data_IF_496089799046
#
_entry.id   IF_496089799046
#
_cell.length_a   1.000
_cell.length_b   1.000
_cell.length_c   1.000
_cell.angle_alpha   90.00
_cell.angle_beta   90.00
_cell.angle_gamma   90.00
#
_symmetry.space_group_name_H-M   'P 1'
#
loop_
_entity.id
_entity.type
_entity.pdbx_description
1 polymer ?
#
# COMPACT_ATOMS: atom_id res chain seq x y z
N UNK A 1 -6.83 15.55 -0.38
CA UNK A 1 -6.58 13.99 -0.56
C UNK A 1 -5.43 13.99 0.37
N UNK A 2 -5.65 12.40 1.08
CA UNK A 2 -5.00 11.94 1.70
C UNK A 2 -3.76 10.93 1.45
N UNK A 3 -2.41 11.05 1.55
CA UNK A 3 -1.72 10.30 1.36
C UNK A 3 -1.21 8.77 2.24
N UNK A 4 -1.77 7.65 2.58
CA UNK A 4 -1.92 6.59 3.63
C UNK A 4 -0.21 6.65 3.85
N UNK A 5 0.23 5.91 2.30
CA UNK A 5 1.97 5.68 2.48
C UNK A 5 2.47 6.55 2.88
N UNK A 6 2.54 8.40 2.37
CA UNK A 6 3.20 9.17 3.11
C UNK A 6 3.15 9.31 4.64
N UNK A 7 1.94 8.98 4.99
CA UNK A 7 1.91 8.76 6.40
C UNK A 7 2.67 7.75 7.17
N UNK A 8 2.48 6.99 6.98
CA UNK A 8 3.26 5.39 7.15
C UNK A 8 4.78 5.54 6.83
N UNK A 9 5.41 6.20 6.13
CA UNK A 9 6.47 7.01 6.01
C UNK A 9 7.00 7.44 7.69
N UNK A 10 6.57 8.58 7.56
CA UNK A 10 6.53 9.83 8.31
C UNK A 10 5.81 9.34 9.88
N UNK A 11 5.10 8.47 10.25
CA UNK A 11 5.16 7.69 11.07
C UNK A 11 6.32 6.78 11.58
N UNK A 12 6.64 5.86 10.90
CA UNK A 12 8.03 5.12 10.95
C UNK A 12 9.30 6.15 11.47
N UNK A 13 9.32 6.93 10.30
CA UNK A 13 10.85 7.81 10.88
C UNK A 13 10.84 8.59 12.05
N UNK A 14 9.20 9.20 12.36
CA UNK A 14 9.18 9.95 13.72
C UNK A 14 9.47 8.92 14.57
N UNK A 15 8.48 7.67 14.81
CA UNK A 15 9.86 6.78 15.93
C UNK A 15 11.04 6.24 16.02
N UNK A 16 11.63 6.12 14.49
CA UNK A 16 13.08 5.72 14.49
C UNK A 16 13.32 7.28 14.86
N UNK A 17 13.21 8.81 14.74
CA UNK A 17 13.92 9.85 15.62
C UNK A 17 13.65 9.83 17.08
N UNK A 18 12.62 9.58 17.77
CA UNK A 18 12.01 9.69 18.90
C UNK A 18 12.72 8.61 19.58
N UNK A 19 13.52 7.16 19.68
CA UNK A 19 13.67 6.27 20.14
C UNK A 19 15.59 6.57 20.44
N UNK A 20 15.83 6.95 21.63
CA UNK A 20 16.92 7.81 22.47
C UNK A 20 18.29 6.88 22.33
N UNK A 21 17.56 4.90 22.35
CA UNK A 21 18.32 3.98 22.70
C UNK A 21 18.50 3.33 22.03
N UNK A 22 17.85 2.77 21.25
CA UNK A 22 18.22 1.65 20.25
C UNK A 22 16.55 1.62 19.50
N UNK A 23 16.99 1.52 18.18
CA UNK A 23 15.55 1.37 17.80
C UNK A 23 15.75 0.02 16.66
N UNK A 24 14.31 -1.27 16.90
CA UNK A 24 14.41 -2.03 16.09
C UNK A 24 13.66 -2.50 15.25
N UNK A 25 14.10 -3.01 14.15
CA UNK A 25 13.17 -3.75 13.41
C UNK A 25 12.95 -5.30 13.30
N UNK A 26 12.46 -5.98 13.95
CA UNK A 26 12.21 -7.80 14.23
C UNK A 26 13.22 -7.24 15.18
N UNK A 27 14.64 -8.43 14.94
CA UNK A 27 15.71 -8.58 15.78
C UNK A 27 16.69 -7.75 15.67
N UNK A 28 16.94 -6.72 14.39
CA UNK A 28 17.73 -6.37 14.17
C UNK A 28 17.10 -4.50 14.58
N UNK A 29 18.85 -3.90 14.90
CA UNK A 29 19.18 -2.79 15.27
C UNK A 29 19.93 -2.22 14.31
N UNK A 30 18.75 -0.73 14.30
CA UNK A 30 19.12 0.03 13.09
C UNK A 30 20.02 1.37 13.84
N UNK A 31 21.32 1.05 12.79
CA UNK A 31 22.31 2.62 13.17
C UNK A 31 22.59 3.52 12.16
N UNK A 32 21.61 4.12 11.20
CA UNK A 32 21.78 4.87 10.20
C UNK A 32 21.29 6.31 10.64
N UNK A 33 21.91 7.27 10.07
CA UNK A 33 21.48 8.36 9.83
C UNK A 33 19.74 8.51 9.83
N UNK A 34 19.09 9.40 10.57
CA UNK A 34 17.55 9.37 9.62
C UNK A 34 17.53 9.52 8.62
N UNK A 35 18.43 10.54 7.98
CA UNK A 35 18.09 10.63 6.47
C UNK A 35 18.62 9.66 5.67
N UNK A 36 19.72 8.70 6.40
CA UNK A 36 19.55 7.45 4.99
C UNK A 36 18.37 6.36 5.53
N UNK A 37 17.99 6.45 6.93
CA UNK A 37 16.77 5.41 7.25
C UNK A 37 15.61 6.12 6.32
N UNK A 38 15.55 7.42 6.10
CA UNK A 38 14.31 7.98 5.07
C UNK A 38 14.77 7.26 3.59
N UNK A 39 15.62 7.52 3.37
CA UNK A 39 15.97 6.83 1.90
C UNK A 39 15.83 5.17 2.51
N UNK A 40 16.21 4.05 3.05
CA UNK A 40 15.28 3.26 2.99
C UNK A 40 14.09 3.09 3.23
N UNK A 41 13.09 3.63 3.65
CA UNK A 41 11.36 4.03 3.51
C UNK A 41 11.02 4.34 2.18
N UNK A 42 11.83 5.26 1.44
CA UNK A 42 11.62 5.41 0.27
C UNK A 42 11.81 4.46 -0.62
N UNK A 43 12.51 3.70 -0.35
CA UNK A 43 12.80 2.20 -1.35
C UNK A 43 11.34 1.24 -1.33
N UNK A 44 10.29 1.64 -0.51
CA UNK A 44 9.01 0.95 -1.18
C UNK A 44 8.46 1.59 -2.62
N UNK A 45 8.72 2.61 -2.89
CA UNK A 45 8.32 2.64 -4.07
C UNK A 45 9.40 2.78 -5.39
N UNK A 46 8.65 2.40 -6.71
CA UNK A 46 9.68 2.20 -7.86
C UNK A 46 10.76 2.84 -7.98
N UNK A 47 11.60 2.60 -8.72
CA UNK A 47 13.22 2.74 -8.65
C UNK A 47 12.95 4.04 -9.50
N UNK A 48 12.06 3.48 -10.55
CA UNK A 48 11.83 5.14 -11.80
C UNK A 48 10.93 6.37 -10.70
N UNK A 49 10.31 6.09 -9.89
CA UNK A 49 10.01 6.97 -8.63
C UNK A 49 11.26 7.65 -8.00
N UNK A 50 11.96 7.14 -7.82
CA UNK A 50 12.62 7.08 -6.26
C UNK A 50 13.74 8.34 -6.45
N UNK A 51 14.23 8.38 -7.88
CA UNK A 51 15.31 10.09 -7.96
C UNK A 51 14.26 11.26 -8.17
N UNK A 52 13.17 10.99 -8.07
CA UNK A 52 11.91 12.54 -8.50
C UNK A 52 11.55 12.45 -7.01
N UNK A 53 10.86 11.03 -5.79
CA UNK A 53 10.29 11.21 -4.43
C UNK A 53 11.78 11.94 -3.97
N UNK A 54 12.81 11.47 -4.06
CA UNK A 54 14.34 11.38 -3.17
C UNK A 54 14.91 12.66 -3.33
N UNK A 55 14.26 13.78 -4.49
CA UNK A 55 15.09 14.79 -4.99
C UNK A 55 15.85 15.65 -4.07
N UNK A 56 15.20 15.82 -2.68
CA UNK A 56 15.46 16.84 -1.50
C UNK A 56 16.59 16.08 -0.31
N UNK A 57 16.96 14.32 -1.14
CA UNK A 57 17.55 14.55 0.06
C UNK A 57 19.26 13.99 -0.73
N UNK A 58 20.47 14.62 -0.17
CA UNK A 58 21.23 14.66 -0.84
C UNK A 58 21.66 13.24 -1.38
N UNK A 59 22.02 12.66 -2.48
CA UNK A 59 22.18 11.43 -3.03
C UNK A 59 23.91 10.61 -2.54
N UNK A 60 24.43 12.10 -2.82
CA UNK A 60 26.37 11.94 -2.45
C UNK A 60 26.60 10.99 -1.51
N UNK A 61 25.81 11.88 -0.10
CA UNK A 61 25.57 11.14 1.26
C UNK A 61 25.45 9.48 0.57
N UNK A 62 24.40 9.21 0.16
CA UNK A 62 23.78 7.43 0.00
C UNK A 62 24.99 6.90 -0.63
N UNK A 63 25.37 7.29 -1.73
CA UNK A 63 26.39 6.49 -2.69
C UNK A 63 27.92 5.65 -1.68
N UNK A 64 28.11 7.07 -0.90
CA UNK A 64 28.85 6.48 0.32
C UNK A 64 28.54 4.95 1.35
N UNK A 65 27.70 5.63 1.69
CA UNK A 65 26.06 4.04 2.62
C UNK A 65 26.61 3.15 1.84
N UNK A 66 26.15 3.25 0.66
CA UNK A 66 26.06 2.00 0.00
C UNK A 66 27.11 1.60 -0.46
N UNK A 67 28.45 1.90 -0.52
CA UNK A 67 29.89 1.55 -0.91
C UNK A 67 30.28 0.56 0.17
N UNK A 68 29.98 1.40 1.87
CA UNK A 68 30.64 0.98 2.86
C UNK A 68 29.75 -0.07 3.73
N UNK A 69 28.30 0.20 3.41
CA UNK A 69 27.30 -0.52 4.54
C UNK A 69 26.10 -0.99 3.60
N UNK A 70 26.32 -1.44 2.15
CA UNK A 70 25.27 -1.74 1.32
C UNK A 70 24.11 -3.02 1.74
N UNK A 71 25.32 -4.06 2.09
CA UNK A 71 24.31 -4.84 2.66
C UNK A 71 23.76 -4.92 4.13
N UNK A 72 23.89 -4.34 4.64
CA UNK A 72 22.92 -3.60 6.07
C UNK A 72 21.99 -2.84 5.54
N UNK A 73 21.93 -1.42 4.66
CA UNK A 73 21.04 -1.01 3.92
C UNK A 73 20.20 -1.65 3.54
N UNK A 74 20.42 -2.56 2.79
CA UNK A 74 19.53 -3.15 1.66
C UNK A 74 18.51 -4.45 2.16
N UNK A 75 19.29 -5.05 3.41
CA UNK A 75 18.68 -5.75 4.45
C UNK A 75 17.64 -5.17 5.12
N UNK A 76 17.88 -3.47 5.82
CA UNK A 76 16.73 -2.60 6.44
C UNK A 76 15.75 -2.94 5.09
N UNK A 77 16.10 -2.04 3.84
CA UNK A 77 15.05 -1.94 2.96
C UNK A 77 14.02 -3.45 2.96
N UNK A 78 14.32 -4.34 3.04
CA UNK A 78 13.84 -5.71 3.16
C UNK A 78 13.04 -5.99 4.22
N UNK A 79 13.47 -5.09 5.68
CA UNK A 79 13.13 -5.47 6.20
C UNK A 79 11.91 -4.69 6.53
N UNK A 80 11.82 -3.26 5.91
CA UNK A 80 10.55 -1.80 5.84
C UNK A 80 9.93 -2.05 4.66
N UNK A 81 10.08 -3.30 3.53
CA UNK A 81 9.00 -3.60 2.79
C UNK A 81 8.33 -4.63 3.30
N UNK A 82 8.64 -5.26 4.42
CA UNK A 82 8.14 -6.35 4.97
C UNK A 82 6.78 -6.04 5.99
N UNK A 83 7.62 -4.95 6.82
CA UNK A 83 6.41 -4.44 7.60
C UNK A 83 5.54 -3.34 6.72
N UNK A 84 5.80 -2.52 5.71
CA UNK A 84 5.38 -1.87 5.49
C UNK A 84 3.95 -3.02 4.21
N UNK A 85 4.50 -4.13 3.50
CA UNK A 85 3.46 -5.04 3.29
C UNK A 85 2.22 -5.49 3.92
N UNK A 86 3.02 -5.70 5.55
CA UNK A 86 1.96 -6.18 6.44
C UNK A 86 0.74 -4.91 6.84
N UNK A 87 1.64 -3.99 7.17
CA UNK A 87 0.73 -2.86 7.83
C UNK A 87 -0.19 -2.15 6.08
N UNK A 88 0.28 -2.58 4.82
CA UNK A 88 -0.77 -2.12 4.05
C UNK A 88 -1.76 -3.11 3.54
N UNK A 89 -1.97 -4.64 3.92
CA UNK A 89 -2.76 -5.76 4.00
C UNK A 89 -4.21 -5.58 4.83
N UNK A 90 -3.07 -5.04 6.22
CA UNK A 90 -4.00 -5.25 7.45
C UNK A 90 -5.13 -4.26 7.04
N UNK A 91 -4.52 -2.47 6.56
CA UNK A 91 -5.75 -1.16 6.34
C UNK A 91 -6.36 -1.91 5.28
N UNK A 92 -6.33 -2.68 4.19
CA UNK A 92 -7.04 -3.16 3.62
C UNK A 92 -8.10 -3.86 3.98
N UNK A 93 -7.97 -5.01 4.84
CA UNK A 93 -8.19 -6.12 5.35
C UNK A 93 -9.61 -5.87 6.47
N UNK A 94 -8.99 -4.43 7.55
CA UNK A 94 -9.96 -4.41 8.61
C UNK A 94 -10.39 -2.97 8.52
N UNK A 95 -9.62 -2.09 7.72
CA UNK A 95 -10.21 -0.75 7.60
C UNK A 95 -11.18 -0.05 6.72
N UNK A 96 -12.09 0.64 6.76
CA UNK A 96 -13.62 0.84 6.47
C UNK A 96 -12.81 2.39 5.74
N UNK A 97 -12.48 2.56 4.91
CA UNK A 97 -12.50 3.51 4.15
C UNK A 97 -13.32 4.25 2.80
N UNK A 98 -13.41 5.59 3.16
CA UNK A 98 -13.83 6.12 1.41
C UNK A 98 -13.69 5.87 0.06
N UNK A 99 -14.32 6.08 -0.42
CA UNK A 99 -14.57 6.01 -1.75
C UNK A 99 -13.04 6.79 -2.56
N UNK A 100 -13.04 8.20 -2.10
CA UNK A 100 -11.88 8.86 -2.47
C UNK A 100 -10.77 8.16 -1.52
N UNK A 101 -10.81 7.56 -0.75
CA UNK A 101 -9.31 6.86 0.25
C UNK A 101 -8.94 5.93 -0.61
N UNK A 102 -10.08 4.81 -0.87
CA UNK A 102 -9.92 3.67 -1.84
C UNK A 102 -8.75 3.84 -2.82
N UNK A 103 -9.49 5.11 -3.82
CA UNK A 103 -8.78 5.56 -4.82
C UNK A 103 -7.41 6.31 -4.68
N UNK A 104 -7.43 7.00 -3.60
CA UNK A 104 -5.53 6.92 -3.15
C UNK A 104 -5.02 6.13 -2.94
N UNK A 105 -5.12 4.86 -2.42
CA UNK A 105 -4.43 3.80 -1.77
C UNK A 105 -4.38 3.06 -3.04
N UNK A 106 -5.37 2.93 -3.97
CA UNK A 106 -5.10 2.47 -5.60
C UNK A 106 -3.89 2.99 -5.85
N UNK A 107 -3.82 4.36 -6.61
CA UNK A 107 -2.65 5.11 -6.78
C UNK A 107 -1.64 4.85 -6.33
N UNK A 108 -1.66 5.16 -4.98
CA UNK A 108 -0.38 4.80 -4.32
C UNK A 108 0.30 3.11 -4.33
N UNK A 109 -0.14 2.23 -4.19
CA UNK A 109 0.00 0.64 -4.46
C UNK A 109 0.34 0.76 -5.54
N UNK A 110 -0.24 1.60 -7.04
CA UNK A 110 0.54 1.36 -8.44
C UNK A 110 1.85 1.95 -8.18
N UNK A 111 2.73 3.30 -7.56
CA UNK A 111 3.31 3.30 -7.45
C UNK A 111 4.66 2.85 -6.69
N UNK A 112 4.29 1.80 -6.19
CA UNK A 112 5.27 0.74 -5.59
C UNK A 112 6.04 -0.17 -6.36
N UNK A 113 7.15 -0.62 -5.22
CA UNK A 113 8.36 -1.78 -6.41
C UNK A 113 7.37 -2.76 -6.35
N UNK A 114 7.55 -3.17 -7.95
CA UNK A 114 6.54 -4.48 -8.41
C UNK A 114 6.62 -5.76 -7.17
N UNK A 115 8.02 -6.32 -6.67
CA UNK A 115 7.98 -7.26 -5.39
C UNK A 115 7.30 -6.81 -4.25
N UNK A 116 7.09 -5.72 -3.68
CA UNK A 116 6.46 -5.60 -3.02
C UNK A 116 4.88 -5.40 -3.05
N UNK A 117 4.78 -4.59 -4.47
CA UNK A 117 3.07 -5.27 -4.99
C UNK A 117 2.74 -6.05 -4.64
N UNK A 118 3.70 -7.43 -5.33
CA UNK A 118 3.32 -8.67 -5.16
C UNK A 118 3.54 -9.40 -4.02
N UNK A 119 3.86 -8.82 -3.35
CA UNK A 119 4.13 -8.92 -1.68
C UNK A 119 2.73 -9.24 -0.66
N UNK A 120 2.02 -7.68 -1.55
CA UNK A 120 0.63 -6.86 -1.04
C UNK A 120 -0.32 -7.76 -2.10
N UNK A 121 -0.58 -7.53 -3.16
CA UNK A 121 -1.31 -8.24 -3.96
C UNK A 121 -2.04 -9.65 -3.65
N UNK A 122 -0.55 -10.93 -3.71
CA UNK A 122 -1.21 -12.20 -3.66
C UNK A 122 -2.11 -12.37 -2.68
N UNK A 123 -1.17 -12.44 -1.33
CA UNK A 123 -2.33 -12.70 -0.33
C UNK A 123 -3.65 -12.34 -0.52
N UNK A 124 -3.91 -10.55 -0.45
CA UNK A 124 -5.00 -10.23 -0.88
C UNK A 124 -5.79 -10.93 -1.70
N UNK A 125 -5.58 -11.50 -2.94
CA UNK A 125 -6.31 -12.09 -3.76
C UNK A 125 -6.64 -13.16 -3.68
N UNK A 126 -5.88 -14.12 -2.69
CA UNK A 126 -5.59 -15.14 -2.32
C UNK A 126 -6.71 -15.41 -1.32
N UNK A 127 -6.67 -14.40 -0.16
CA UNK A 127 -8.49 -14.33 0.57
C UNK A 127 -9.36 -13.81 -0.36
N UNK A 128 -9.05 -13.23 -1.36
CA UNK A 128 -10.41 -12.47 -2.23
C UNK A 128 -11.28 -14.29 -2.56
N UNK A 129 -10.28 -15.36 -3.10
CA UNK A 129 -10.71 -15.84 -3.91
C UNK A 129 -11.65 -16.81 -2.84
N UNK A 130 -10.86 -17.33 -1.64
CA UNK A 130 -11.31 -18.26 -0.69
C UNK A 130 -12.78 -17.74 -0.59
N UNK A 131 -12.99 -16.02 -0.10
CA UNK A 131 -14.59 -15.63 -0.21
C UNK A 131 -15.08 -15.56 -1.00
N UNK A 132 -14.74 -15.23 -2.53
CA UNK A 132 -15.85 -15.70 -3.30
C UNK A 132 -16.23 -17.53 -3.43
N UNK A 133 -15.40 -18.20 -2.89
CA UNK A 133 -15.85 -19.82 -3.27
C UNK A 133 -16.12 -19.66 -1.98
N UNK A 134 -16.74 -19.03 -0.51
CA UNK A 134 -17.21 -19.53 0.39
C UNK A 134 -18.74 -18.91 0.01
N UNK A 135 -19.15 -17.87 -0.60
CA UNK A 135 -20.14 -17.49 -0.84
C UNK A 135 -20.75 -17.86 -1.99
N UNK A 136 -19.55 -18.53 -3.11
CA UNK A 136 -20.86 -19.29 -4.30
C UNK A 136 -21.54 -20.28 -3.68
N UNK A 137 -20.61 -20.97 -2.43
CA UNK A 137 -21.03 -22.14 -1.62
C UNK A 137 -22.53 -21.89 -1.20
N UNK A 138 -22.27 -20.54 -0.72
CA UNK A 138 -23.58 -19.97 0.42
C UNK A 138 -24.85 -20.07 -0.71
N UNK A 139 -24.71 -19.37 -1.98
CA UNK A 139 -25.77 -18.79 -2.65
C UNK A 139 -26.16 -20.03 -3.62
N UNK A 140 -25.63 -21.21 -4.12
CA UNK A 140 -25.75 -22.43 -4.87
C UNK A 140 -26.73 -23.15 -3.31
N UNK A 141 -25.86 -23.28 -2.05
CA UNK A 141 -26.95 -24.36 -1.49
C UNK A 141 -28.11 -23.30 -0.36
N UNK A 142 -28.43 -22.15 -0.77
CA UNK A 142 -29.61 -21.49 -0.04
C UNK A 142 -29.30 -21.27 1.21
N UNK A 143 -28.15 -20.92 1.39
CA UNK A 143 -27.70 -21.02 3.15
C UNK A 143 -27.71 -19.13 3.26
N UNK A 144 -28.13 -19.25 4.80
CA UNK A 144 -28.65 -17.69 5.37
C UNK A 144 -26.87 -17.26 5.51
N UNK A 145 -26.51 -16.07 4.91
CA UNK A 145 -25.74 -14.98 4.34
C UNK A 145 -24.82 -14.53 5.80
N UNK A 146 -25.34 -15.15 7.34
CA UNK A 146 -24.80 -14.94 8.62
C UNK A 146 -23.67 -14.82 8.91
N UNK A 147 -23.14 -16.28 8.25
CA UNK A 147 -21.70 -15.99 8.38
C UNK A 147 -20.90 -15.78 7.44
N UNK A 148 -21.24 -15.19 6.63
CA UNK A 148 -20.29 -14.46 5.73
C UNK A 148 -19.75 -13.28 6.18
N UNK A 149 -18.02 -12.93 5.76
CA UNK A 149 -17.38 -11.87 5.88
C UNK A 149 -17.82 -10.85 5.01
N UNK A 150 -18.66 -10.44 5.13
CA UNK A 150 -19.47 -9.48 4.27
C UNK A 150 -18.39 -8.32 3.90
N UNK A 151 -18.31 -7.28 5.21
CA UNK A 151 -17.06 -6.25 5.19
C UNK A 151 -15.95 -6.88 4.99
N UNK A 152 -15.04 -7.28 4.95
CA UNK A 152 -13.72 -7.88 4.45
C UNK A 152 -13.93 -8.15 2.55
N UNK A 153 -14.90 -8.95 2.49
CA UNK A 153 -15.27 -9.02 0.90
C UNK A 153 -14.92 -7.92 0.02
N UNK A 154 -16.25 -6.76 0.85
CA UNK A 154 -16.34 -5.46 0.01
C UNK A 154 -15.29 -4.37 0.07
N UNK A 155 -13.95 -4.80 0.92
CA UNK A 155 -13.54 -4.05 1.21
C UNK A 155 -12.22 -4.70 0.14
N UNK A 156 -12.07 -5.92 -0.34
CA UNK A 156 -10.85 -6.21 -1.14
C UNK A 156 -11.58 -5.87 -2.17
N UNK A 157 -12.78 -6.25 -3.04
CA UNK A 157 -13.87 -5.79 -3.92
C UNK A 157 -13.27 -4.43 -4.52
N UNK A 158 -13.88 -3.80 -3.43
CA UNK A 158 -13.55 -1.98 -3.84
C UNK A 158 -12.56 -1.63 -4.26
N UNK A 159 -11.43 -2.23 -3.57
CA UNK A 159 -9.73 -2.12 -3.56
C UNK A 159 -9.26 -2.36 -5.14
N UNK A 160 -9.59 -3.62 -5.08
CA UNK A 160 -8.89 -4.52 -6.78
C UNK A 160 -10.15 -3.80 -7.87
N UNK A 161 -11.24 -3.18 -7.59
CA UNK A 161 -12.01 -2.88 -8.41
C UNK A 161 -11.34 -1.58 -9.02
N UNK A 162 -10.65 -0.99 -8.36
CA UNK A 162 -9.94 0.80 -8.12
C UNK A 162 -8.99 0.44 -8.72
N UNK A 163 -7.87 -0.67 -8.45
CA UNK A 163 -6.73 -0.94 -8.77
C UNK A 163 -6.55 -1.28 -10.71
N UNK A 164 -7.85 -1.83 -10.35
CA UNK A 164 -8.21 -2.43 -12.28
C UNK A 164 -8.63 -1.69 -13.27
N UNK A 165 -9.53 -0.11 -12.89
CA UNK A 165 -9.79 0.86 -13.27
C UNK A 165 -8.81 1.48 -13.62
N UNK A 166 -7.54 1.36 -12.93
CA UNK A 166 -6.99 2.79 -13.23
C UNK A 166 -5.36 1.86 -14.08
N UNK A 167 -5.49 0.69 -13.49
CA UNK A 167 -4.52 0.39 -14.50
C UNK A 167 -4.56 -1.60 -14.53
N UNK A 168 -5.18 -2.21 -15.56
CA UNK A 168 -5.61 -3.17 -15.63
C UNK A 168 -4.45 -4.20 -15.95
N UNK A 169 -5.14 -5.63 -15.20
CA UNK A 169 -3.95 -6.90 -14.98
C UNK A 169 -4.59 -7.48 -15.47
N UNK A 170 -4.12 -8.99 -14.72
CA UNK A 170 -4.30 -10.08 -14.99
C UNK A 170 -5.23 -10.24 -13.60
N UNK A 171 -5.80 -9.67 -12.73
CA UNK A 171 -6.76 -9.78 -11.74
C UNK A 171 -8.25 -9.55 -12.37
N UNK A 172 -8.29 -9.08 -13.19
CA UNK A 172 -9.62 -8.36 -13.52
C UNK A 172 -10.68 -9.30 -14.02
N UNK A 173 -10.23 -10.88 -14.02
CA UNK A 173 -10.74 -12.03 -14.29
C UNK A 173 -11.54 -12.67 -13.02
N UNK A 174 -10.93 -12.23 -12.28
CA UNK A 174 -11.44 -12.61 -10.75
C UNK A 174 -12.14 -11.71 -10.07
N UNK A 175 -11.90 -10.10 -10.01
CA UNK A 175 -12.92 -9.17 -9.66
C UNK A 175 -14.28 -9.33 -10.71
N UNK A 176 -14.05 -9.67 -11.98
CA UNK A 176 -15.53 -9.60 -12.45
C UNK A 176 -15.98 -10.95 -11.80
N UNK A 177 -15.67 -11.96 -11.46
CA UNK A 177 -16.24 -12.69 -10.33
C UNK A 177 -16.62 -13.00 -9.14
N UNK A 178 -16.51 -11.95 -8.48
CA UNK A 178 -16.51 -11.12 -7.34
C UNK A 178 -17.51 -10.71 -7.57
N UNK A 179 -17.60 -9.60 -8.47
CA UNK A 179 -18.91 -8.68 -8.90
C UNK A 179 -19.96 -9.62 -8.97
N UNK A 180 -20.21 -10.81 -10.16
CA UNK A 180 -21.31 -11.52 -10.42
C UNK A 180 -21.90 -12.37 -9.25
N UNK A 181 -20.73 -12.59 -8.62
CA UNK A 181 -21.57 -13.13 -7.17
C UNK A 181 -21.83 -12.57 -6.09
N UNK A 182 -21.55 -11.23 -6.11
CA UNK A 182 -22.49 -10.36 -5.30
C UNK A 182 -23.48 -9.88 -5.59
N UNK A 183 -23.85 -9.92 -7.24
CA UNK A 183 -24.75 -9.36 -7.75
C UNK A 183 -26.32 -10.56 -7.62
N UNK A 184 -25.57 -11.83 -7.29
CA UNK A 184 -26.65 -13.42 -7.04
C UNK A 184 -26.80 -13.02 -5.75
N UNK A 185 -25.89 -12.95 -4.74
CA UNK A 185 -26.20 -13.08 -3.11
C UNK A 185 -27.07 -12.07 -2.99
N UNK A 186 -26.70 -10.67 -3.31
CA UNK A 186 -27.25 -9.52 -2.92
C UNK A 186 -28.48 -8.66 -3.75
N UNK A 187 -28.99 -9.34 -4.96
CA UNK A 187 -29.68 -8.43 -5.47
C UNK A 187 -29.24 -7.24 -6.08
N UNK A 188 -28.22 -7.19 -6.09
CA UNK A 188 -27.92 -5.27 -6.35
C UNK A 188 -27.74 -4.35 -5.40
N UNK A 189 -28.02 -5.10 -4.19
CA UNK A 189 -27.75 -3.72 -2.88
C UNK A 189 -26.50 -3.52 -2.68
N UNK A 190 -24.89 -4.12 -3.42
CA UNK A 190 -23.91 -3.11 -3.76
C UNK A 190 -23.70 -2.83 -5.18
N UNK A 191 -23.25 -1.70 -5.05
CA UNK A 191 -22.88 -1.37 -6.17
C UNK A 191 -21.26 -0.69 -6.40
N UNK A 192 -20.72 -1.08 -7.21
CA UNK A 192 -19.08 -1.21 -7.00
C UNK A 192 -18.61 -0.25 -8.29
N UNK A 193 -19.32 0.45 -9.12
CA UNK A 193 -19.48 1.73 -9.84
C UNK A 193 -18.79 2.75 -9.19
N UNK A 194 -17.89 3.12 -8.84
CA UNK A 194 -17.18 4.35 -8.28
C UNK A 194 -16.81 5.18 -9.57
N UNK A 195 -17.27 6.41 -9.43
CA UNK A 195 -16.61 7.11 -10.18
C UNK A 195 -15.16 7.33 -9.88
N UNK A 196 -14.45 7.32 -10.87
CA UNK A 196 -12.90 7.51 -10.78
C UNK A 196 -12.97 8.65 -10.51
N UNK A 197 -12.37 9.75 -9.84
CA UNK A 197 -11.39 11.01 -10.32
C UNK A 197 -11.06 10.88 -11.29
N UNK A 198 -11.27 12.19 -12.21
CA UNK A 198 -10.37 12.70 -13.77
C UNK A 198 -8.81 13.31 -13.34
N UNK A 199 -8.03 12.93 -12.43
CA UNK A 199 -6.68 13.10 -12.22
C UNK A 199 -6.01 12.65 -12.91
N UNK A 200 -4.93 13.08 -13.80
CA UNK A 200 -3.77 12.31 -14.26
C UNK A 200 -2.76 11.68 -13.20
N UNK A 201 -1.78 10.88 -14.16
CA UNK A 201 -1.10 10.00 -13.22
C UNK A 201 0.49 10.97 -13.08
N UNK A 202 0.65 11.99 -13.67
CA UNK A 202 1.70 12.90 -13.50
C UNK A 202 1.17 14.32 -12.21
N UNK A 203 0.06 14.43 -12.00
CA UNK A 203 -0.65 15.48 -11.46
C UNK A 203 -0.99 14.81 -10.13
N UNK A 204 -1.13 13.45 -10.13
CA UNK A 204 -1.30 12.46 -8.38
C UNK A 204 0.16 12.70 -8.04
N UNK A 205 1.13 12.45 -9.07
CA UNK A 205 2.81 12.16 -8.76
C UNK A 205 3.45 13.14 -7.75
N UNK A 206 2.57 14.60 -8.68
CA UNK A 206 3.17 16.10 -8.44
C UNK A 206 2.65 16.13 -6.81
N UNK A 207 1.87 15.98 -6.82
CA UNK A 207 0.83 16.38 -5.11
C UNK A 207 1.40 15.35 -4.41
N UNK A 208 1.46 14.22 -4.21
CA UNK A 208 2.24 13.13 -3.87
C UNK A 208 3.64 13.18 -3.13
N UNK A 209 4.88 13.83 -4.00
CA UNK A 209 5.42 14.47 -3.82
C UNK A 209 5.39 15.97 -2.98
N UNK A 210 4.83 16.72 -3.53
CA UNK A 210 4.85 17.75 -2.34
C UNK A 210 3.99 17.29 -1.07
N UNK A 211 3.44 16.65 -0.42
CA UNK A 211 2.57 16.25 0.51
C UNK A 211 4.18 15.56 1.57
N UNK A 212 4.45 14.54 0.61
CA UNK A 212 5.99 14.08 0.75
C UNK A 212 7.03 15.24 1.70
N UNK A 213 7.29 15.87 0.57
CA UNK A 213 8.53 17.58 0.81
C UNK A 213 7.89 17.89 2.05
N UNK A 214 6.75 17.97 2.12
CA UNK A 214 5.84 19.43 3.79
C UNK A 214 6.40 18.45 4.27
N UNK A 215 5.92 17.08 4.74
CA UNK A 215 5.76 16.06 6.06
C UNK A 215 7.40 15.98 6.60
N UNK A 216 8.33 16.26 5.67
CA UNK A 216 9.42 15.37 5.33
C UNK A 216 10.44 16.80 6.16
N UNK A 217 10.11 17.95 6.01
CA UNK A 217 10.40 19.21 5.72
C UNK A 217 10.15 19.64 7.49
N UNK A 218 8.73 19.28 8.05
CA UNK A 218 8.53 19.34 9.31
C UNK A 218 8.94 18.29 10.19
N UNK A 219 9.69 16.95 10.30
CA UNK A 219 10.18 15.71 10.72
C UNK A 219 11.93 16.01 10.71
N UNK A 220 12.72 16.77 9.38
CA UNK A 220 13.77 16.34 10.01
C UNK A 220 15.00 17.75 10.46
N UNK A 221 14.31 18.22 10.70
CA UNK A 221 14.91 19.95 11.14
C UNK A 221 16.22 20.50 10.60
N UNK A 222 16.46 20.79 9.43
CA UNK A 222 17.34 21.75 9.03
C UNK A 222 17.54 23.14 9.45
#
# INVERSE_FOLDING_TARGET
MKFYTVEWIIEVLKRYQAEETSFFIEDKEVSFKPKHFLWALLHIYSKKELPFLGENLDIKDLESVLEHQGFDFMYLVDLLRKEFSYWFKENILHRDFSEESYFTLAQEFLLLEEQLRKQIQIPLLDQMKKLILDLEEIVEEEKPLDSFDKKKFVRLLKFFNLVEKIEKSKCSRLVKRAKNIVEKAYKSDLHFDFPVPAISKETFKTTLKKELDKQISSCLEV
#
